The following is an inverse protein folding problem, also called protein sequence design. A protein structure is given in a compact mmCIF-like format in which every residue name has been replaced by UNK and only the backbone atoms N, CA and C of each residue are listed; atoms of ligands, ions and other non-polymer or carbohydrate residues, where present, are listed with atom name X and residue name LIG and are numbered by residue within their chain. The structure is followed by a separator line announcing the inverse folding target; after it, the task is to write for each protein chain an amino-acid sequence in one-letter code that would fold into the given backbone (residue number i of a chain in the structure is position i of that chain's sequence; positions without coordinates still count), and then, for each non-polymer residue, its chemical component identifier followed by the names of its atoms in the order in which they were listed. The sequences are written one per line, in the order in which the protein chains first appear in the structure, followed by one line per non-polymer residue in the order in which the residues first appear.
data_IF_633040046571
#
_entry.id   IF_633040046571
#
_cell.length_a   1.000
_cell.length_b   1.000
_cell.length_c   1.000
_cell.angle_alpha   90.00
_cell.angle_beta   90.00
_cell.angle_gamma   90.00
#
_symmetry.space_group_name_H-M   'P 1'
#
loop_
_entity.id
_entity.type
_entity.pdbx_description
1 polymer ?
#
# COMPACT_ATOMS: atom_id res chain seq x y z
N UNK A 1 10.00 -25.43 -4.10
CA UNK A 1 9.99 -25.30 -4.90
C UNK A 1 9.68 -23.96 -6.58
N UNK A 2 10.99 -23.35 -6.11
CA UNK A 2 10.82 -21.82 -7.32
C UNK A 2 10.53 -22.15 -8.72
N UNK A 3 9.58 -21.88 -8.88
CA UNK A 3 9.27 -22.19 -10.28
C UNK A 3 9.52 -20.80 -11.15
N UNK A 4 11.55 -21.39 -11.84
CA UNK A 4 11.61 -20.28 -13.06
C UNK A 4 10.77 -19.91 -13.70
N UNK A 5 10.52 -18.61 -14.02
CA UNK A 5 9.69 -18.54 -15.01
C UNK A 5 10.56 -18.77 -16.11
N UNK A 6 10.63 -19.21 -17.21
CA UNK A 6 10.94 -19.72 -18.12
C UNK A 6 11.59 -18.52 -18.91
N UNK A 7 12.87 -18.27 -19.41
CA UNK A 7 13.14 -17.37 -20.62
C UNK A 7 12.86 -17.25 -21.70
N UNK A 8 11.95 -16.29 -21.81
CA UNK A 8 10.99 -15.68 -22.94
C UNK A 8 12.02 -16.28 -24.40
N UNK A 9 11.74 -17.34 -24.89
CA UNK A 9 11.52 -17.45 -26.27
C UNK A 9 10.94 -16.51 -26.99
N UNK A 10 11.62 -15.66 -27.94
CA UNK A 10 11.67 -14.68 -28.94
C UNK A 10 11.11 -15.64 -29.92
N UNK A 11 9.63 -15.92 -29.71
CA UNK A 11 9.14 -15.93 -31.13
C UNK A 11 7.50 -16.83 -30.41
N UNK A 12 6.21 -16.17 -30.24
CA UNK A 12 5.02 -16.66 -30.05
C UNK A 12 4.29 -15.42 -29.45
N UNK A 13 3.00 -15.39 -30.35
CA UNK A 13 2.17 -14.07 -30.27
C UNK A 13 1.48 -14.18 -28.56
N UNK A 14 1.39 -13.15 -27.86
CA UNK A 14 1.03 -12.96 -26.83
C UNK A 14 0.16 -14.25 -26.23
N UNK A 15 1.04 -14.41 -25.32
CA UNK A 15 0.28 -14.93 -23.96
C UNK A 15 -0.27 -14.11 -23.35
N UNK A 16 -0.87 -12.92 -23.72
CA UNK A 16 -1.59 -12.00 -22.82
C UNK A 16 -3.11 -12.80 -22.56
N UNK A 17 -3.02 -12.66 -21.29
CA UNK A 17 -4.63 -13.32 -20.69
C UNK A 17 -5.48 -11.85 -21.16
N UNK A 18 -6.25 -11.87 -22.15
CA UNK A 18 -6.97 -11.15 -22.39
C UNK A 18 -7.37 -10.04 -21.50
N UNK A 19 -7.85 -10.71 -20.64
CA UNK A 19 -8.70 -9.63 -19.72
C UNK A 19 -8.38 -9.40 -18.45
N UNK A 20 -7.47 -9.11 -18.38
CA UNK A 20 -6.16 -8.44 -17.17
C UNK A 20 -5.24 -7.62 -17.55
N UNK A 21 -5.51 -6.42 -17.58
CA UNK A 21 -4.56 -5.19 -17.09
C UNK A 21 -3.80 -4.63 -18.25
N UNK A 22 -4.72 -4.27 -19.09
CA UNK A 22 -3.78 -3.02 -20.35
C UNK A 22 -3.55 -1.74 -19.39
N UNK A 23 -2.21 -1.28 -19.81
CA UNK A 23 -1.49 -0.19 -19.39
C UNK A 23 -1.93 1.05 -20.43
N UNK A 24 -2.11 1.66 -20.04
CA UNK A 24 -2.36 3.54 -20.86
C UNK A 24 -1.45 4.33 -20.06
N UNK A 25 -0.80 4.85 -20.85
CA UNK A 25 0.33 6.01 -20.50
C UNK A 25 0.86 5.34 -18.80
N UNK A 26 1.26 4.30 -18.66
CA UNK A 26 1.72 3.80 -17.34
C UNK A 26 0.59 3.84 -16.25
N UNK A 27 -0.92 3.98 -16.44
CA UNK A 27 -1.62 3.44 -15.19
C UNK A 27 -2.97 2.61 -16.05
N UNK A 28 -3.47 1.43 -15.16
CA UNK A 28 -4.43 0.87 -15.50
C UNK A 28 -5.66 1.53 -16.30
N UNK A 29 -5.90 0.63 -17.33
CA UNK A 29 -6.90 1.02 -18.47
C UNK A 29 -8.23 1.52 -17.53
N UNK A 30 -8.64 0.81 -16.93
CA UNK A 30 -9.83 0.94 -15.89
C UNK A 30 -9.82 2.39 -15.44
N UNK A 31 -8.64 3.15 -15.23
CA UNK A 31 -8.96 4.67 -14.55
C UNK A 31 -9.32 4.97 -16.07
N UNK A 32 -9.84 6.08 -15.70
CA UNK A 32 -10.84 6.83 -17.11
C UNK A 32 -9.83 7.94 -17.06
N UNK A 33 -9.99 8.59 -18.51
CA UNK A 33 -9.12 9.70 -19.23
C UNK A 33 -9.38 11.07 -18.22
N UNK A 34 -10.12 10.86 -17.71
CA UNK A 34 -10.61 12.06 -16.77
C UNK A 34 -9.53 12.15 -15.20
N UNK A 35 -9.86 10.75 -15.10
CA UNK A 35 -9.30 10.73 -13.48
C UNK A 35 -7.40 10.74 -13.67
N UNK A 36 -7.09 10.09 -14.53
CA UNK A 36 -5.92 10.14 -15.14
C UNK A 36 -5.09 11.51 -15.18
N UNK A 37 -5.71 12.30 -15.98
CA UNK A 37 -5.57 13.76 -16.07
C UNK A 37 -6.08 14.24 -14.72
N UNK A 38 -7.07 14.44 -13.87
CA UNK A 38 -6.73 14.92 -12.29
C UNK A 38 -5.58 14.36 -11.66
N UNK A 39 -5.05 12.88 -11.94
CA UNK A 39 -3.64 12.48 -10.96
C UNK A 39 -2.88 13.03 -11.68
N UNK A 40 -2.62 13.64 -12.79
CA UNK A 40 -1.66 14.29 -13.14
C UNK A 40 -1.55 16.22 -13.16
N UNK A 41 -2.68 16.49 -12.95
CA UNK A 41 -3.07 18.05 -12.46
C UNK A 41 -2.27 18.43 -11.27
N UNK A 42 -1.54 19.65 -11.20
CA UNK A 42 -1.45 20.49 -10.05
C UNK A 42 -2.29 20.54 -9.18
N UNK A 43 -2.00 20.86 -7.95
CA UNK A 43 -3.26 20.67 -7.05
C UNK A 43 -4.14 22.35 -7.21
N UNK A 44 -2.89 23.70 -7.70
CA UNK A 44 -3.51 24.55 -7.75
C UNK A 44 -4.43 24.84 -8.92
N UNK A 45 -4.19 23.72 -9.83
CA UNK A 45 -5.10 23.98 -11.11
C UNK A 45 -6.35 22.50 -10.93
N UNK A 46 -6.58 22.01 -10.21
CA UNK A 46 -7.06 21.25 -9.72
C UNK A 46 -8.98 21.58 -9.18
N UNK A 47 -9.85 21.58 -9.95
CA UNK A 47 -11.18 22.11 -9.08
C UNK A 47 -11.60 21.03 -8.37
N UNK A 48 -12.05 21.28 -7.08
CA UNK A 48 -12.90 21.15 -5.58
C UNK A 48 -14.06 21.50 -5.56
N UNK A 49 -14.59 20.34 -4.91
CA UNK A 49 -15.92 20.68 -4.66
C UNK A 49 -16.51 21.21 -2.94
N UNK A 50 -15.24 20.72 -1.82
CA UNK A 50 -15.21 21.21 -0.31
C UNK A 50 -13.66 21.57 -0.19
N UNK A 51 -13.37 22.57 0.92
CA UNK A 51 -12.23 22.46 1.37
C UNK A 51 -11.88 22.32 3.32
N UNK A 52 -11.26 21.59 3.11
CA UNK A 52 -10.66 21.51 4.61
C UNK A 52 -9.75 22.13 5.39
N UNK A 53 -9.71 23.13 6.00
CA UNK A 53 -8.49 23.90 6.55
C UNK A 53 -8.64 23.96 8.15
N UNK A 54 -8.21 23.72 8.90
CA UNK A 54 -7.60 23.75 10.33
C UNK A 54 -7.74 25.53 10.71
N UNK A 55 -6.95 26.26 10.21
CA UNK A 55 -7.21 27.71 9.61
C UNK A 55 -8.22 28.57 9.86
N UNK A 56 -9.29 27.67 9.15
CA UNK A 56 -10.84 28.51 9.01
C UNK A 56 -10.95 28.95 7.51
N UNK A 57 -9.95 28.74 7.00
CA UNK A 57 -10.47 29.53 5.38
C UNK A 57 -11.01 28.58 4.62
N UNK A 58 -11.48 27.44 5.01
CA UNK A 58 -12.17 26.27 4.33
C UNK A 58 -13.43 26.46 4.53
N UNK A 59 -13.93 25.41 4.29
CA UNK A 59 -15.73 24.75 4.11
C UNK A 59 -16.07 24.48 5.72
N UNK A 60 -14.66 23.60 6.01
CA UNK A 60 -14.67 22.83 7.45
C UNK A 60 -12.81 23.14 7.83
N UNK A 61 -12.98 22.34 9.03
CA UNK A 61 -11.87 22.55 9.81
C UNK A 61 -11.21 20.86 9.91
N UNK A 62 -12.12 20.13 9.68
CA UNK A 62 -12.03 18.86 10.26
C UNK A 62 -12.57 18.03 8.66
N UNK A 63 -11.99 16.87 8.56
CA UNK A 63 -11.67 15.82 7.40
C UNK A 63 -13.24 14.99 7.34
N UNK A 64 -13.66 14.56 8.63
CA UNK A 64 -14.95 14.01 9.03
C UNK A 64 -16.47 14.41 8.74
N UNK A 65 -16.13 16.30 8.76
CA UNK A 65 -17.51 16.64 8.51
C UNK A 65 -17.55 16.79 7.21
N UNK A 66 -16.47 16.97 6.01
CA UNK A 66 -16.37 17.12 4.79
C UNK A 66 -16.63 16.00 4.13
N UNK A 67 -16.41 14.49 4.81
CA UNK A 67 -16.79 13.26 4.27
C UNK A 67 -18.65 13.40 4.38
N UNK A 68 -18.87 13.39 5.87
CA UNK A 68 -20.20 13.54 5.90
C UNK A 68 -20.99 14.39 4.75
N UNK A 69 -20.33 15.84 4.65
CA UNK A 69 -21.21 16.50 3.74
C UNK A 69 -21.39 15.87 2.29
N UNK A 70 -20.39 15.14 2.14
CA UNK A 70 -20.17 14.62 0.62
C UNK A 70 -21.28 14.06 0.29
N UNK A 71 -21.63 13.89 -1.14
CA UNK A 71 -23.19 13.19 -1.51
C UNK A 71 -22.32 11.73 -1.56
N UNK A 72 -23.40 10.77 -1.05
CA UNK A 72 -23.66 9.65 -1.14
C UNK A 72 -24.35 9.11 -2.57
N UNK A 73 -23.71 7.73 -2.73
CA UNK A 73 -23.91 7.23 -4.74
C UNK A 73 -23.69 8.19 -5.43
N UNK A 74 -22.23 8.95 -5.69
CA UNK A 74 -22.19 10.24 -6.88
C UNK A 74 -21.58 9.64 -7.82
N UNK A 75 -22.67 9.68 -9.15
CA UNK A 75 -21.67 8.87 -10.76
C UNK A 75 -20.68 9.73 -10.99
N UNK A 76 -20.18 10.63 -9.99
CA UNK A 76 -19.14 11.47 -10.29
C UNK A 76 -18.04 12.12 -9.78
N UNK A 77 -17.11 11.94 -9.79
CA UNK A 77 -15.69 12.32 -8.75
C UNK A 77 -16.12 13.57 -7.93
N UNK A 78 -16.34 13.26 -7.09
CA UNK A 78 -16.54 14.92 -5.69
C UNK A 78 -14.89 14.92 -4.72
N UNK A 79 -14.54 15.84 -5.11
CA UNK A 79 -13.08 16.23 -4.95
C UNK A 79 -13.18 16.98 -3.22
N UNK A 80 -12.63 16.37 -1.87
CA UNK A 80 -12.26 17.72 -1.17
C UNK A 80 -10.79 17.72 -1.31
N UNK A 81 -10.60 18.81 -1.28
CA UNK A 81 -9.65 19.16 -1.03
C UNK A 81 -8.96 19.49 0.28
N UNK A 82 -7.49 19.13 0.85
CA UNK A 82 -7.46 19.18 2.58
C UNK A 82 -5.69 19.92 2.35
N UNK A 83 -6.08 20.99 3.23
CA UNK A 83 -4.70 21.86 3.09
C UNK A 83 -3.96 21.38 4.34
N UNK A 84 -2.46 21.80 3.85
CA UNK A 84 -1.49 21.78 4.57
C UNK A 84 -2.02 21.70 5.87
N UNK A 85 -1.24 20.36 6.86
CA UNK A 85 -1.65 20.52 8.39
C UNK A 85 -1.73 19.09 8.62
N UNK A 86 -1.80 19.01 10.59
CA UNK A 86 -2.30 17.25 10.97
C UNK A 86 -3.42 17.80 11.21
N UNK A 87 -4.00 17.11 10.83
CA UNK A 87 -5.58 16.60 11.62
C UNK A 87 -5.32 15.20 12.42
N UNK A 88 -5.58 14.93 13.45
CA UNK A 88 -5.36 14.48 14.59
C UNK A 88 -6.94 13.59 14.56
N UNK A 89 -7.23 12.74 13.28
CA UNK A 89 -8.48 11.90 13.49
C UNK A 89 -8.30 10.56 12.92
N UNK A 90 -9.38 9.76 13.25
CA UNK A 90 -9.74 8.09 12.49
C UNK A 90 -10.87 8.74 11.46
N UNK A 91 -10.69 8.10 10.23
CA UNK A 91 -11.63 9.02 9.08
C UNK A 91 -12.49 7.65 8.46
N UNK A 92 -13.24 7.45 8.42
CA UNK A 92 -14.20 5.95 7.70
C UNK A 92 -14.99 7.03 6.62
N UNK A 93 -14.45 6.19 5.44
CA UNK A 93 -15.11 6.46 4.02
C UNK A 93 -16.30 5.53 3.62
N UNK A 94 -17.35 5.16 4.55
CA UNK A 94 -17.95 4.24 4.07
C UNK A 94 -18.66 3.91 2.53
N UNK A 95 -18.94 2.74 2.38
CA UNK A 95 -19.57 2.01 1.10
C UNK A 95 -19.93 2.92 0.58
N UNK A 96 -21.05 4.05 0.58
CA UNK A 96 -22.10 4.86 0.33
C UNK A 96 -21.58 6.03 -0.22
N UNK A 97 -20.56 6.13 0.20
CA UNK A 97 -19.31 7.64 -0.76
C UNK A 97 -18.35 7.17 -1.23
N UNK A 98 -19.12 6.62 -2.73
CA UNK A 98 -18.46 6.11 -3.98
C UNK A 98 -17.89 7.54 -4.43
N UNK A 99 -16.75 6.86 -5.31
CA UNK A 99 -15.84 8.35 -6.20
C UNK A 99 -15.62 9.41 -5.35
N UNK A 100 -15.21 9.46 -4.22
CA UNK A 100 -14.52 9.85 -3.22
C UNK A 100 -12.98 10.92 -3.62
N UNK A 101 -12.62 11.73 -3.48
CA UNK A 101 -11.01 12.08 -3.67
C UNK A 101 -10.66 12.52 -2.80
N UNK A 102 -9.95 12.69 -1.97
CA UNK A 102 -9.36 13.60 -1.45
C UNK A 102 -7.70 13.77 -1.85
N UNK A 103 -7.60 15.01 -1.69
CA UNK A 103 -6.46 15.66 -2.35
C UNK A 103 -6.01 16.92 -1.58
N UNK A 104 -4.43 16.51 -1.28
CA UNK A 104 -3.65 16.93 0.18
C UNK A 104 -2.66 18.14 -0.79
N UNK A 105 -1.92 19.10 0.18
CA UNK A 105 -0.89 19.98 -0.47
C UNK A 105 0.41 19.20 -0.70
N UNK A 106 0.75 17.67 -0.94
CA UNK A 106 1.46 17.07 -0.94
C UNK A 106 2.37 15.86 0.32
N UNK A 107 2.04 15.33 0.06
CA UNK A 107 3.64 14.37 1.05
C UNK A 107 4.34 15.28 1.83
N UNK A 108 4.17 14.89 2.92
CA UNK A 108 4.91 15.80 4.49
C UNK A 108 4.22 17.52 4.59
N UNK A 109 3.47 17.84 3.36
CA UNK A 109 2.19 18.80 4.33
C UNK A 109 1.10 18.70 4.52
N UNK A 110 0.38 17.93 3.94
CA UNK A 110 -0.75 17.61 4.67
C UNK A 110 -0.76 15.85 5.29
N UNK A 111 -1.03 15.74 6.52
CA UNK A 111 -1.13 14.52 7.36
C UNK A 111 -2.70 14.58 8.00
N UNK A 112 -2.97 12.91 8.19
CA UNK A 112 -3.96 12.26 8.87
C UNK A 112 -3.30 11.15 9.74
N UNK A 113 -3.93 11.78 10.98
CA UNK A 113 -2.85 11.12 12.17
C UNK A 113 -3.66 10.15 12.74
N UNK A 114 -3.63 9.16 13.49
CA UNK A 114 -4.19 8.44 14.61
C UNK A 114 -3.24 7.59 15.56
N UNK A 115 -3.54 6.73 15.86
CA UNK A 115 -2.78 5.85 16.87
C UNK A 115 -3.47 4.65 17.48
N UNK A 116 -4.62 4.37 17.05
CA UNK A 116 -5.13 3.13 17.43
C UNK A 116 -4.48 1.85 17.64
N UNK A 117 -4.52 0.77 18.17
CA UNK A 117 -3.81 0.01 18.12
C UNK A 117 -4.33 -1.16 18.64
N UNK A 118 -3.80 -2.53 18.80
CA UNK A 118 -3.94 -3.60 19.73
C UNK A 118 -4.13 -4.15 20.93
N UNK A 119 -2.35 -3.44 21.72
CA UNK A 119 -2.47 -3.52 22.60
C UNK A 119 -3.46 -2.72 23.02
N UNK A 120 -3.75 -1.34 23.01
CA UNK A 120 -4.84 -0.81 23.60
C UNK A 120 -6.07 -0.91 23.31
N UNK A 121 -6.53 -2.18 23.13
CA UNK A 121 -7.54 -2.64 22.99
C UNK A 121 -8.84 -2.24 21.92
N UNK A 122 -7.72 -2.02 20.05
CA UNK A 122 -8.69 -2.00 19.03
C UNK A 122 -7.98 -3.60 18.71
N UNK A 123 -9.30 -3.77 17.15
CA UNK A 123 -8.30 -4.84 16.40
C UNK A 123 -7.39 -4.50 15.47
N UNK A 124 -7.08 -4.97 14.90
CA UNK A 124 -6.33 -4.75 13.61
C UNK A 124 -6.61 -3.84 12.60
N UNK A 125 -8.36 -4.74 12.23
CA UNK A 125 -9.40 -4.07 11.25
C UNK A 125 -10.13 -2.51 11.68
N UNK A 126 -9.91 -2.36 13.27
CA UNK A 126 -10.57 -1.08 13.88
C UNK A 126 -9.38 -0.06 14.43
N UNK A 127 -8.19 -0.70 13.83
CA UNK A 127 -6.82 0.23 14.33
C UNK A 127 -6.75 1.73 13.34
N UNK A 128 -6.87 1.41 12.04
CA UNK A 128 -6.54 2.20 10.61
C UNK A 128 -7.11 3.94 11.20
N UNK A 129 -6.15 4.59 10.88
CA UNK A 129 -6.38 5.75 11.20
C UNK A 129 -7.21 6.65 9.69
N UNK A 130 -7.55 6.02 8.91
CA UNK A 130 -8.27 6.04 7.26
C UNK A 130 -8.50 4.72 6.87
N UNK A 131 -10.10 4.78 6.83
CA UNK A 131 -10.48 2.87 6.08
C UNK A 131 -11.68 3.68 4.97
N UNK A 132 -11.07 3.34 4.00
CA UNK A 132 -11.47 3.51 2.93
C UNK A 132 -12.28 2.38 2.26
N UNK A 133 -13.84 2.45 2.12
CA UNK A 133 -15.00 1.14 1.34
C UNK A 133 -15.42 1.60 0.08
N UNK A 134 -15.39 3.20 0.01
CA UNK A 134 -16.42 3.69 -0.76
C UNK A 134 -16.14 3.34 -2.29
N UNK A 135 -16.30 2.54 -2.92
CA UNK A 135 -15.52 2.33 -4.72
C UNK A 135 -15.53 3.23 -5.46
N UNK A 136 -13.94 3.43 -6.15
CA UNK A 136 -13.86 4.18 -6.89
C UNK A 136 -12.71 5.25 -5.88
N UNK A 137 -12.69 5.20 -4.75
CA UNK A 137 -11.78 6.61 -3.86
C UNK A 137 -10.04 6.45 -4.32
N UNK A 138 -10.28 7.98 -4.55
CA UNK A 138 -8.77 8.28 -4.83
C UNK A 138 -8.39 9.36 -3.39
N UNK A 139 -6.69 8.98 -3.54
CA UNK A 139 -6.07 9.75 -2.60
C UNK A 139 -5.08 10.05 -3.50
N UNK A 140 -4.52 11.77 -3.10
CA UNK A 140 -3.54 12.56 -3.94
C UNK A 140 -2.97 13.31 -3.00
N UNK A 141 -1.58 13.09 -2.82
CA UNK A 141 -0.73 14.17 -2.27
C UNK A 141 -0.87 14.75 -0.83
N UNK A 142 -1.07 13.06 -0.57
CA UNK A 142 -1.39 13.36 1.40
C UNK A 142 -0.54 11.86 1.86
N UNK A 143 -0.65 12.64 3.74
CA UNK A 143 0.16 11.22 4.25
C UNK A 143 -0.70 10.90 5.01
N UNK A 144 -0.69 9.31 5.06
CA UNK A 144 -1.45 8.68 6.30
C UNK A 144 -0.63 8.28 7.59
N UNK A 145 -0.77 8.29 8.52
CA UNK A 145 0.00 8.05 9.71
C UNK A 145 -0.62 7.08 10.66
N UNK A 146 -0.07 5.93 11.05
CA UNK A 146 -0.49 5.52 12.56
C UNK A 146 0.79 5.85 13.33
N UNK A 147 0.19 6.97 14.41
CA UNK A 147 2.04 7.03 15.64
C UNK A 147 2.34 6.32 16.70
N UNK A 148 1.42 5.22 16.73
CA UNK A 148 1.21 4.18 17.97
C UNK A 148 2.45 3.68 18.45
N UNK A 149 3.90 3.55 18.03
CA UNK A 149 4.88 2.79 17.96
C UNK A 149 4.72 1.42 17.72
N UNK A 150 6.08 0.84 17.19
CA UNK A 150 6.65 -0.82 17.65
C UNK A 150 5.96 -1.89 18.33
N UNK A 151 6.15 -0.86 19.96
CA UNK A 151 5.81 -1.52 20.99
C UNK A 151 3.98 -1.98 21.42
N UNK A 152 3.41 -1.31 20.53
CA UNK A 152 2.14 -1.49 20.66
C UNK A 152 1.24 -2.31 19.16
N UNK A 153 2.18 -3.03 18.51
CA UNK A 153 2.37 -4.26 17.66
C UNK A 153 1.06 -3.56 16.16
N UNK A 154 0.11 -4.28 16.30
CA UNK A 154 -0.43 -3.90 15.05
C UNK A 154 -1.74 -2.91 14.97
N UNK A 155 -0.94 -1.67 14.38
CA UNK A 155 -1.47 -0.48 14.12
C UNK A 155 -1.55 -0.15 12.84
N UNK A 156 -2.66 0.30 12.30
CA UNK A 156 -3.16 0.54 10.74
C UNK A 156 -3.29 1.95 10.43
N UNK A 157 -1.85 2.40 9.70
CA UNK A 157 -2.26 3.64 9.17
C UNK A 157 -3.66 3.74 7.73
N UNK A 158 -3.38 3.15 6.64
CA UNK A 158 -4.40 3.41 6.23
C UNK A 158 -5.39 1.22 5.46
N UNK A 159 -6.26 1.38 5.47
CA UNK A 159 -7.21 0.20 5.61
C UNK A 159 -8.23 0.44 4.39
N UNK A 160 -8.06 -0.14 3.19
CA UNK A 160 -8.63 -0.24 1.81
C UNK A 160 -9.29 -1.47 1.47
N UNK A 161 -10.39 -1.45 1.56
CA UNK A 161 -11.31 -2.10 1.29
C UNK A 161 -12.21 -1.57 -0.30
N UNK A 162 -11.46 -0.39 -0.91
CA UNK A 162 -12.49 -0.24 -1.62
C UNK A 162 -11.87 -0.79 -2.69
N UNK A 163 -13.02 -0.92 -3.85
CA UNK A 163 -12.80 -1.41 -5.13
C UNK A 163 -12.37 -0.17 -6.47
N UNK A 164 -11.23 -0.73 -7.33
CA UNK A 164 -10.90 0.58 -8.29
C UNK A 164 -10.69 2.06 -7.54
N UNK A 165 -9.96 1.55 -6.40
CA UNK A 165 -9.06 2.36 -5.68
C UNK A 165 -7.88 2.79 -6.48
N UNK A 166 -7.65 3.91 -6.39
CA UNK A 166 -5.83 4.88 -6.28
C UNK A 166 -5.19 5.88 -5.27
N UNK A 167 -4.16 5.22 -4.85
CA UNK A 167 -3.39 6.61 -4.17
C UNK A 167 -1.89 6.87 -5.24
N UNK A 168 -2.15 8.14 -4.97
CA UNK A 168 -1.01 8.78 -6.21
C UNK A 168 -0.14 9.58 -5.19
N UNK A 169 0.85 9.56 -5.03
CA UNK A 169 1.71 10.81 -4.36
C UNK A 169 1.16 10.84 -3.04
N UNK A 170 1.12 9.43 -2.12
CA UNK A 170 1.06 9.12 -1.00
C UNK A 170 1.83 8.66 0.19
N UNK A 171 1.90 9.34 1.24
CA UNK A 171 2.65 8.76 2.25
C UNK A 171 1.93 7.62 3.14
N UNK A 172 2.48 6.46 3.60
CA UNK A 172 1.79 5.59 4.48
C UNK A 172 2.80 5.23 5.26
N UNK A 173 2.50 5.76 6.34
CA UNK A 173 3.38 5.44 7.98
C UNK A 173 2.99 4.92 9.24
N UNK A 174 3.37 3.92 9.61
CA UNK A 174 3.55 3.14 10.80
C UNK A 174 4.69 2.10 11.07
N UNK A 175 4.61 1.34 12.20
CA UNK A 175 5.15 -0.06 12.69
C UNK A 175 4.74 -1.20 11.87
N UNK A 176 4.11 -1.94 12.78
CA UNK A 176 3.63 -3.43 12.21
C UNK A 176 2.16 -2.96 11.87
N UNK A 177 1.84 -3.96 10.50
CA UNK A 177 0.55 -3.92 9.94
C UNK A 177 0.24 -2.14 9.35
N UNK A 178 1.13 -1.67 8.81
CA UNK A 178 1.09 -0.05 8.53
C UNK A 178 -0.41 0.02 7.55
N UNK A 179 0.08 -0.54 6.13
CA UNK A 179 -0.84 -1.01 5.13
C UNK A 179 -2.17 -1.82 4.86
N UNK A 180 -3.30 -1.86 4.96
CA UNK A 180 -4.02 -3.00 4.81
C UNK A 180 -4.77 -2.88 3.65
N UNK A 181 -4.03 -3.89 2.91
CA UNK A 181 -4.97 -3.95 1.41
C UNK A 181 -5.60 -5.07 1.73
N UNK A 182 -6.99 -4.50 2.44
CA UNK A 182 -7.86 -5.88 3.32
C UNK A 182 -8.64 -6.47 1.98
N UNK A 183 -9.25 -5.98 0.82
CA UNK A 183 -9.64 -6.17 -0.67
C UNK A 183 -9.77 -5.81 -1.60
N UNK A 184 -10.46 -6.04 -3.11
CA UNK A 184 -10.44 -5.59 -3.78
C UNK A 184 -9.54 -5.12 -4.89
N UNK A 185 -9.78 -4.42 -5.62
CA UNK A 185 -8.75 -4.00 -7.00
C UNK A 185 -8.27 -2.71 -6.33
N UNK A 186 -6.84 -2.25 -6.24
CA UNK A 186 -6.35 -1.21 -5.72
C UNK A 186 -5.03 -0.99 -6.66
N UNK A 187 -5.05 0.18 -6.75
CA UNK A 187 -3.40 0.89 -7.61
C UNK A 187 -2.61 1.74 -6.35
N UNK A 188 -1.62 1.53 -6.37
CA UNK A 188 -0.62 2.53 -5.43
C UNK A 188 0.37 3.17 -6.99
N UNK A 189 0.69 4.32 -6.22
CA UNK A 189 1.79 4.59 -7.72
C UNK A 189 2.77 5.99 -7.06
N UNK A 190 3.69 6.14 -7.18
CA UNK A 190 4.70 7.53 -6.67
C UNK A 190 4.61 7.28 -5.24
N UNK A 191 3.98 6.19 -4.28
CA UNK A 191 3.98 6.77 -2.92
C UNK A 191 5.18 5.83 -2.45
N UNK A 192 5.25 6.44 -1.16
CA UNK A 192 6.41 5.67 0.49
C UNK A 192 5.25 5.20 1.13
N UNK A 193 6.02 4.10 1.46
CA UNK A 193 5.47 2.90 2.41
C UNK A 193 6.46 3.09 3.65
N UNK A 194 6.25 3.31 4.76
CA UNK A 194 6.93 2.51 5.69
C UNK A 194 6.82 1.79 6.84
N UNK A 195 7.50 0.48 7.23
CA UNK A 195 6.74 -0.44 8.63
C UNK A 195 7.78 -1.00 8.38
N UNK A 196 7.36 -2.44 9.55
CA UNK A 196 8.13 -2.94 10.34
C UNK A 196 7.91 -4.35 9.95
N UNK A 197 6.89 -5.25 10.78
CA UNK A 197 6.28 -5.99 10.48
C UNK A 197 4.93 -5.76 10.12
N UNK A 198 5.07 -7.04 8.91
CA UNK A 198 4.08 -6.88 7.78
C UNK A 198 3.40 -5.77 7.24
N UNK A 199 4.14 -5.25 7.02
CA UNK A 199 3.47 -3.75 6.72
C UNK A 199 2.59 -3.56 5.28
N UNK A 200 2.64 -4.09 4.81
CA UNK A 200 1.34 -4.49 3.59
C UNK A 200 1.14 -5.80 3.40
N UNK A 201 0.00 -5.34 3.97
CA UNK A 201 -0.59 -6.86 4.16
C UNK A 201 -1.48 -7.02 3.88
N UNK A 202 -2.94 -8.21 3.62
CA UNK A 202 -4.14 -7.97 3.16
C UNK A 202 -4.56 -9.23 1.88
N UNK A 203 -5.65 -9.03 1.44
CA UNK A 203 -6.09 -10.17 0.07
C UNK A 203 -7.12 -8.87 -0.79
N UNK A 204 -6.40 -7.96 -1.15
CA UNK A 204 -6.36 -7.57 -2.34
C UNK A 204 -6.09 -8.06 -3.32
N UNK A 205 -6.31 -7.46 -4.37
CA UNK A 205 -6.09 -7.47 -5.61
C UNK A 205 -5.23 -6.13 -6.02
N UNK A 206 -4.04 -6.03 -5.80
CA UNK A 206 -2.92 -4.63 -5.86
C UNK A 206 -1.95 -4.74 -6.81
N UNK A 207 -1.69 -3.72 -7.33
CA UNK A 207 -0.30 -3.31 -7.71
C UNK A 207 -0.24 -2.03 -7.38
N UNK A 208 1.31 -2.21 -6.24
CA UNK A 208 2.18 -1.08 -6.29
C UNK A 208 3.12 -0.79 -6.89
N UNK A 209 3.35 0.39 -7.87
CA UNK A 209 4.41 0.52 -8.63
C UNK A 209 5.03 2.25 -8.52
N UNK A 210 6.37 2.38 -9.21
CA UNK A 210 7.29 3.31 -9.15
C UNK A 210 6.94 3.76 -7.52
N UNK A 211 7.01 2.91 -6.31
CA UNK A 211 6.63 3.20 -5.12
C UNK A 211 8.28 2.90 -4.51
N UNK A 212 8.73 3.73 -3.08
CA UNK A 212 9.86 3.38 -2.10
C UNK A 212 8.90 2.50 -0.76
N UNK A 213 9.27 1.18 -0.81
CA UNK A 213 8.93 0.46 0.53
C UNK A 213 10.19 1.10 1.20
N UNK A 214 10.29 1.22 2.91
CA UNK A 214 11.16 1.82 3.49
C UNK A 214 10.75 1.11 4.97
N UNK A 215 12.07 0.01 5.39
CA UNK A 215 11.94 -0.88 6.35
C UNK A 215 12.51 0.17 7.01
N UNK A 216 11.64 0.04 8.50
CA UNK A 216 12.32 0.93 9.88
C UNK A 216 12.92 0.01 10.59
N UNK A 217 13.35 0.56 11.74
CA UNK A 217 13.83 -0.22 12.75
C UNK A 217 12.50 -0.70 13.74
N UNK A 218 12.94 -1.91 13.93
CA UNK A 218 11.54 -2.63 14.46
C UNK A 218 12.46 -2.88 16.27
N UNK A 219 11.18 -3.50 16.86
CA UNK A 219 12.07 -3.64 18.53
C UNK A 219 12.65 -4.81 18.28
N UNK A 220 13.63 -4.83 19.30
CA UNK A 220 14.42 -5.67 19.93
C UNK A 220 14.09 -7.17 19.13
N UNK A 221 15.20 -7.87 18.67
CA UNK A 221 14.81 -9.29 18.24
C UNK A 221 13.59 -9.82 17.02
N UNK A 222 12.86 -8.33 16.94
CA UNK A 222 11.87 -8.53 15.87
C UNK A 222 12.43 -8.64 14.25
N UNK A 223 11.73 -8.94 13.76
CA UNK A 223 12.69 -9.30 11.89
C UNK A 223 11.39 -8.21 11.42
N UNK A 224 11.71 -7.46 10.30
CA UNK A 224 10.98 -6.60 9.00
C UNK A 224 10.36 -7.55 7.88
N UNK A 225 9.28 -7.71 7.78
CA UNK A 225 8.68 -7.80 6.69
C UNK A 225 8.18 -6.92 5.70
N UNK A 226 8.31 -6.80 4.23
CA UNK A 226 7.42 -6.15 3.46
C UNK A 226 6.47 -6.25 3.51
N UNK A 227 5.74 -7.62 2.71
CA UNK A 227 4.35 -8.30 2.74
C UNK A 227 3.63 -9.62 3.53
N UNK A 228 2.98 -9.62 3.88
CA UNK A 228 2.58 -10.53 4.48
C UNK A 228 0.95 -10.85 3.88
N UNK A 229 1.26 -11.40 2.77
CA UNK A 229 -0.31 -11.43 1.83
C UNK A 229 -0.97 -13.04 2.06
N UNK A 230 -2.76 -12.36 2.21
CA UNK A 230 -3.55 -13.44 3.05
C UNK A 230 -4.30 -13.99 1.93
N UNK A 231 -4.12 -14.53 1.14
CA UNK A 231 -4.85 -15.17 0.08
C UNK A 231 -5.39 -16.53 0.72
N UNK A 232 -6.63 -17.78 0.77
CA UNK A 232 -6.95 -18.24 1.54
C UNK A 232 -7.34 -19.10 0.99
N UNK A 233 -7.93 -19.09 -0.58
CA UNK A 233 -8.74 -19.81 -1.53
C UNK A 233 -7.31 -19.88 -2.71
N UNK A 234 -7.34 -20.97 -3.29
CA UNK A 234 -6.39 -20.88 -4.90
C UNK A 234 -7.40 -20.15 -6.01
N UNK A 235 -9.41 -20.25 -6.36
CA UNK A 235 -9.86 -19.92 -6.88
C UNK A 235 -9.72 -18.05 -6.94
N UNK A 236 -9.30 -17.40 -5.32
CA UNK A 236 -9.22 -16.15 -5.74
C UNK A 236 -8.35 -15.30 -6.50
N UNK A 237 -8.80 -14.28 -6.72
CA UNK A 237 -7.92 -13.70 -8.06
C UNK A 237 -6.75 -12.56 -7.23
N UNK A 238 -6.52 -12.66 -6.33
CA UNK A 238 -5.78 -11.87 -5.13
C UNK A 238 -4.21 -11.88 -5.04
N UNK A 239 -4.04 -10.74 -4.56
CA UNK A 239 -2.47 -10.76 -4.46
C UNK A 239 -1.38 -9.39 -4.33
N UNK A 240 -0.66 -9.58 -4.09
CA UNK A 240 0.28 -8.80 -4.01
C UNK A 240 1.65 -8.32 -5.14
N UNK A 241 1.43 -7.27 -5.99
CA UNK A 241 2.18 -6.87 -6.76
C UNK A 241 3.07 -5.84 -6.96
N UNK A 242 4.45 -6.11 -6.68
CA UNK A 242 5.47 -4.26 -6.32
C UNK A 242 6.25 -4.75 -7.74
N UNK A 243 5.73 -3.59 -8.57
CA UNK A 243 6.36 -3.18 -9.81
C UNK A 243 7.39 -2.18 -9.55
N UNK A 244 8.60 -2.11 -10.45
CA UNK A 244 9.39 -0.96 -10.69
C UNK A 244 9.32 -0.28 -9.13
N UNK A 245 9.64 -0.59 -7.87
CA UNK A 245 9.74 0.06 -6.71
C UNK A 245 11.14 -0.28 -6.20
N UNK A 246 10.94 0.92 -5.72
CA UNK A 246 12.75 0.62 -4.52
C UNK A 246 12.53 0.18 -3.36
N UNK A 247 12.88 -0.93 -2.54
CA UNK A 247 12.62 -1.39 -1.46
C UNK A 247 14.35 -1.21 -0.77
N UNK A 248 14.46 -0.48 0.03
CA UNK A 248 15.79 0.09 1.21
C UNK A 248 15.42 -0.05 2.63
N UNK A 249 16.14 0.44 3.74
CA UNK A 249 15.87 1.07 4.81
C UNK A 249 15.56 2.42 4.87
N UNK A 250 14.82 2.71 5.98
CA UNK A 250 14.32 3.95 6.36
C UNK A 250 15.81 4.65 6.95
N UNK A 251 15.69 6.20 7.43
CA UNK A 251 16.54 6.88 8.13
C UNK A 251 16.90 5.97 9.44
N UNK A 252 16.36 5.49 10.06
CA UNK A 252 16.34 5.18 11.41
C UNK A 252 16.79 3.80 11.82
N UNK A 253 16.82 2.65 10.65
CA UNK A 253 17.12 1.12 10.53
C UNK A 253 18.79 1.22 10.04
N UNK A 254 19.08 2.51 8.71
CA UNK A 254 20.30 2.18 8.45
C UNK A 254 21.73 2.39 9.17
N UNK A 255 21.44 2.93 10.06
CA UNK A 255 22.44 3.11 11.01
C UNK A 255 22.62 1.25 11.88
N UNK A 256 21.60 0.65 12.35
CA UNK A 256 21.70 -0.58 12.84
C UNK A 256 21.57 -1.43 11.46
N UNK A 257 21.40 -1.52 10.32
CA UNK A 257 20.74 -2.88 9.57
C UNK A 257 21.36 -3.95 9.54
N UNK A 258 22.60 -4.10 10.06
CA UNK A 258 23.06 -5.38 10.81
C UNK A 258 22.54 -6.03 11.47
N UNK A 259 21.75 -5.36 12.52
CA UNK A 259 21.42 -5.90 13.92
C UNK A 259 19.74 -6.64 13.59
N UNK A 260 18.86 -5.69 12.34
CA UNK A 260 17.65 -6.28 12.04
C UNK A 260 18.19 -7.27 10.33
N UNK A 261 16.99 -8.62 10.58
CA UNK A 261 16.25 -9.25 9.57
C UNK A 261 16.00 -8.71 8.81
N UNK A 262 15.42 -8.64 7.24
CA UNK A 262 14.44 -8.10 6.48
C UNK A 262 14.02 -8.82 5.48
N UNK A 263 12.95 -8.88 5.36
CA UNK A 263 12.72 -9.93 4.24
C UNK A 263 11.43 -9.35 3.35
N UNK A 264 11.16 -9.87 2.43
CA UNK A 264 10.62 -9.34 1.24
C UNK A 264 8.69 -9.90 1.54
N UNK A 265 8.91 -11.25 2.18
CA UNK A 265 7.26 -11.38 2.63
C UNK A 265 7.53 -12.80 4.06
N UNK A 266 5.89 -12.65 4.40
CA UNK A 266 5.78 -14.13 4.58
C UNK A 266 4.77 -14.75 4.24
N UNK A 267 3.80 -15.73 4.33
CA UNK A 267 2.64 -15.89 4.19
C UNK A 267 2.07 -16.32 4.94
N UNK A 268 0.88 -15.12 5.29
CA UNK A 268 -0.15 -14.94 6.11
C UNK A 268 -1.27 -16.17 5.66
N UNK A 269 -1.46 -16.48 4.66
CA UNK A 269 -2.54 -17.35 3.95
C UNK A 269 -1.71 -18.52 3.56
N UNK A 270 -2.57 -19.61 3.15
CA UNK A 270 -1.74 -21.25 2.63
C UNK A 270 -1.97 -20.43 1.17
N UNK A 271 -2.71 -19.95 0.41
CA UNK A 271 -2.56 -19.59 -0.71
C UNK A 271 -1.42 -18.26 -1.02
N UNK A 272 -0.72 -17.91 -0.08
CA UNK A 272 -0.11 -16.24 -0.11
C UNK A 272 0.94 -16.37 -1.70
N UNK A 273 0.28 -14.74 -1.92
CA UNK A 273 0.92 -14.80 -3.53
C UNK A 273 1.31 -13.49 -3.63
N UNK A 274 2.37 -13.33 -3.83
CA UNK A 274 3.35 -11.99 -3.62
C UNK A 274 4.52 -11.62 -4.98
N UNK A 275 4.69 -10.87 -5.63
CA UNK A 275 5.33 -10.77 -7.05
C UNK A 275 6.14 -9.20 -6.96
N UNK A 276 7.79 -9.55 -6.49
CA UNK A 276 8.01 -8.38 -6.66
C UNK A 276 9.13 -8.08 -8.42
N UNK A 277 8.89 -7.50 -8.97
CA UNK A 277 9.16 -7.18 -9.92
C UNK A 277 10.44 -6.08 -10.60
N UNK A 278 11.38 -5.85 -11.45
CA UNK A 278 11.74 -4.94 -12.07
C UNK A 278 12.10 -3.51 -11.44
N UNK A 279 12.06 -4.64 -9.52
CA UNK A 279 12.05 -3.24 -8.53
C UNK A 279 13.62 -3.26 -8.15
N UNK A 280 14.35 -1.92 -7.48
CA UNK A 280 15.28 -2.32 -6.36
C UNK A 280 15.07 -2.31 -5.48
N UNK A 281 16.47 -3.61 -5.28
CA UNK A 281 16.44 -4.23 -3.68
C UNK A 281 17.57 -4.07 -2.90
N UNK A 282 17.71 -3.56 -2.19
CA UNK A 282 19.42 -2.93 -1.53
C UNK A 282 19.61 -3.86 -0.62
N UNK A 283 20.56 -3.79 -0.01
CA UNK A 283 21.48 -5.23 0.48
C UNK A 283 20.97 -5.10 1.69
N UNK A 284 19.79 -5.04 2.55
CA UNK A 284 18.92 -5.20 3.64
C UNK A 284 18.08 -6.28 3.43
N UNK A 285 18.13 -6.73 2.41
CA UNK A 285 17.13 -8.31 2.29
C UNK A 285 18.24 -8.75 2.20
N UNK A 286 17.56 -10.22 3.31
CA UNK A 286 18.48 -11.22 3.97
C UNK A 286 18.10 -12.56 2.47
N UNK A 287 19.83 -12.57 2.58
CA UNK A 287 19.91 -14.15 1.31
C UNK A 287 18.64 -14.47 0.80
N UNK A 288 18.09 -15.49 2.24
CA UNK A 288 17.27 -16.34 1.89
C UNK A 288 15.44 -15.49 1.40
N UNK A 289 15.39 -14.04 1.53
CA UNK A 289 14.53 -13.47 0.59
C UNK A 289 13.31 -13.26 1.42
N UNK A 290 12.45 -14.82 1.42
CA UNK A 290 11.32 -14.46 1.97
C UNK A 290 11.66 -15.60 3.44
N UNK A 291 10.47 -15.56 4.36
CA UNK A 291 10.74 -16.13 5.79
C UNK A 291 9.05 -17.07 6.01
N UNK A 292 9.36 -17.85 6.73
CA UNK A 292 8.78 -18.88 6.98
C UNK A 292 7.00 -18.21 7.77
N UNK A 293 6.20 -18.70 7.65
CA UNK A 293 5.17 -18.10 8.52
C UNK A 293 5.29 -18.70 9.93
N UNK A 294 4.88 -20.47 9.70
CA UNK A 294 5.37 -21.31 11.19
C UNK A 294 5.78 -22.92 10.36
N UNK A 295 6.89 -23.26 10.68
CA UNK A 295 7.15 -24.30 9.98
C UNK A 295 7.35 -24.44 8.58
N UNK A 296 6.58 -25.41 8.21
CA UNK A 296 6.24 -25.76 6.52
C UNK A 296 5.16 -24.94 5.83
N UNK A 297 4.47 -24.51 6.88
CA UNK A 297 2.63 -23.97 6.43
C UNK A 297 3.40 -23.13 4.81
N UNK A 298 1.92 -23.45 4.12
CA UNK A 298 1.76 -22.73 2.90
C UNK A 298 3.05 -23.02 2.18
N UNK A 299 4.14 -23.72 2.11
CA UNK A 299 5.64 -23.36 1.61
C UNK A 299 4.89 -24.32 0.36
N UNK A 300 4.22 -25.42 0.29
CA UNK A 300 3.82 -26.17 -0.86
C UNK A 300 3.00 -25.53 -1.95
N UNK A 301 2.19 -24.29 -1.10
CA UNK A 301 0.86 -23.96 -1.46
C UNK A 301 0.89 -22.53 -2.28
N UNK A 302 1.95 -21.70 -1.42
CA UNK A 302 2.20 -20.24 -2.21
C UNK A 302 2.89 -20.05 -3.14
N UNK A 303 2.70 -18.83 -4.01
CA UNK A 303 3.39 -18.36 -5.13
C UNK A 303 4.66 -16.94 -4.67
N UNK A 304 5.82 -17.36 -4.63
CA UNK A 304 6.40 -16.24 -4.67
C UNK A 304 7.30 -15.89 -5.62
N UNK A 305 7.19 -14.66 -6.44
CA UNK A 305 7.96 -14.51 -7.63
C UNK A 305 8.88 -13.10 -7.24
N UNK A 306 9.90 -13.29 -7.91
CA UNK A 306 10.99 -12.83 -8.43
C UNK A 306 11.62 -12.45 -9.79
N UNK A 307 11.04 -11.22 -10.92
CA UNK A 307 11.29 -11.41 -12.11
C UNK A 307 12.68 -9.69 -12.04
N UNK A 308 13.72 -9.96 -12.57
CA UNK A 308 14.06 -9.08 -13.34
C UNK A 308 14.57 -7.83 -12.64
N UNK A 309 14.55 -8.14 -10.52
CA UNK A 309 15.30 -7.12 -10.01
C UNK A 309 16.47 -6.94 -9.84
N UNK A 310 17.04 -5.63 -9.76
CA UNK A 310 18.15 -5.12 -9.29
C UNK A 310 18.38 -4.83 -7.81
N UNK A 311 19.88 -4.46 -7.93
CA UNK A 311 20.13 -4.00 -6.50
C UNK A 311 20.87 -5.21 -5.80
N UNK A 312 21.64 -4.78 -4.45
CA UNK A 312 22.48 -5.88 -4.39
C UNK A 312 21.48 -7.00 -3.15
N UNK A 313 20.52 -6.45 -3.09
CA UNK A 313 19.36 -8.21 -2.44
C UNK A 313 18.50 -8.56 -3.56
N UNK A 314 19.04 -8.29 -4.90
CA UNK A 314 18.12 -8.81 -5.84
C UNK A 314 18.69 -10.44 -6.60
N UNK A 315 20.12 -10.59 -6.05
CA UNK A 315 20.63 -12.13 -5.90
C UNK A 315 19.88 -13.46 -5.46
N UNK A 316 19.05 -14.43 -6.53
CA UNK A 316 18.41 -15.28 -5.81
C UNK A 316 19.32 -16.43 -5.44
N UNK A 317 20.69 -16.59 -5.72
CA UNK A 317 20.99 -17.87 -5.68
C UNK A 317 20.78 -19.13 -4.25
N UNK A 318 20.60 -18.14 -3.07
CA UNK A 318 20.78 -18.25 -1.74
C UNK A 318 19.14 -18.22 -1.05
N UNK A 319 18.29 -18.14 -2.22
CA UNK A 319 16.56 -17.97 -1.72
C UNK A 319 16.66 -19.75 -1.30
N UNK A 320 15.39 -19.73 -0.47
CA UNK A 320 14.86 -20.43 0.19
C UNK A 320 13.89 -21.10 -1.37
N UNK A 321 13.86 -22.67 -1.45
CA UNK A 321 13.62 -23.41 -2.57
C UNK A 321 11.49 -23.48 -2.47
#
# INVERSE_FOLDING_TARGET
MLKKIPGANKTRTSEVFPEYGSLRHGFPSWISTKNRKLLQTSTNATKYNLIVAQDGTGNFTNINDAVAAAPNSSTTRFVIYIKAGAYFENVEVVSKKTNLMFLGDGIGKTWVKGNRNVVDGWTTFRSATVAVVGSGFIAKGISFENYAGPEKHQAVALRSGSDLSVFYQCSFIGYQDTLYVHSLRQFYRECDIYGTVDFIFGNAAVVIQMCNLYARKPNQNQKNMFTAQGREDPNQNTGISILNCKVTAAADLIPVKSSFKNYLGRPWKEYSRTVFMKSYIDDLVDPAGWLEWDGDFALSTLYYGEYMNRGPGSNTSAREE
#
